data_IF_602517478551
#
_entry.id   IF_602517478551
#
_cell.length_a   1.000
_cell.length_b   1.000
_cell.length_c   1.000
_cell.angle_alpha   90.00
_cell.angle_beta   90.00
_cell.angle_gamma   90.00
#
_symmetry.space_group_name_H-M   'P 1'
#
loop_
_entity.id
_entity.type
_entity.pdbx_description
1 polymer ?
#
# COMPACT_ATOMS: atom_id res chain seq x y z
N UNK A 1 1.47 -4.80 -14.71
CA UNK A 1 1.33 -3.05 -14.57
C UNK A 1 -0.29 -2.58 -13.53
N UNK A 2 -0.62 -2.01 -12.85
CA UNK A 2 -2.47 -2.04 -12.24
C UNK A 2 -2.21 -0.71 -12.42
N UNK A 3 -3.55 -0.15 -13.31
CA UNK A 3 -4.13 1.55 -13.44
C UNK A 3 -4.90 1.63 -12.03
N UNK A 4 -4.82 2.73 -10.89
CA UNK A 4 -5.58 2.95 -9.91
C UNK A 4 -6.88 3.69 -10.65
N UNK A 5 -7.36 2.77 -10.20
CA UNK A 5 -8.96 3.31 -10.43
C UNK A 5 -9.64 4.80 -9.38
N UNK A 6 -10.72 5.47 -9.56
CA UNK A 6 -11.03 6.31 -8.91
C UNK A 6 -11.82 5.33 -8.01
N UNK A 7 -11.41 5.78 -6.20
CA UNK A 7 -12.09 4.91 -5.38
C UNK A 7 -11.38 3.65 -4.58
N UNK A 8 -10.41 3.43 -5.45
CA UNK A 8 -9.52 2.06 -4.93
C UNK A 8 -8.40 2.81 -3.94
N UNK A 9 -8.07 1.41 -3.29
CA UNK A 9 -7.07 1.74 -1.71
C UNK A 9 -6.43 1.06 -1.99
N UNK A 10 -4.86 1.06 -1.83
CA UNK A 10 -3.60 0.40 -1.25
C UNK A 10 -4.25 -0.81 -0.87
N UNK A 11 -4.67 -0.89 0.06
CA UNK A 11 -5.25 -2.15 0.80
C UNK A 11 -5.91 -3.34 0.07
N UNK A 12 -7.26 -2.45 -0.49
CA UNK A 12 -7.51 -3.62 -1.91
C UNK A 12 -6.56 -4.57 -2.44
N UNK A 13 -6.00 -3.32 -3.35
CA UNK A 13 -5.03 -4.03 -4.20
C UNK A 13 -4.41 -4.78 -3.58
N UNK A 14 -3.57 -4.36 -2.45
CA UNK A 14 -2.91 -5.27 -1.86
C UNK A 14 -3.37 -6.48 -1.40
N UNK A 15 -4.70 -6.23 -0.77
CA UNK A 15 -5.30 -8.14 -0.42
C UNK A 15 -5.78 -9.10 -1.25
N UNK A 16 -5.90 -8.54 -2.80
CA UNK A 16 -6.03 -8.76 -3.96
C UNK A 16 -4.95 -9.76 -4.71
N UNK A 17 -3.74 -9.29 -4.91
CA UNK A 17 -2.78 -9.17 -5.26
C UNK A 17 -1.90 -10.35 -4.22
N UNK A 18 -2.16 -10.32 -2.68
CA UNK A 18 -1.96 -11.20 -1.62
C UNK A 18 -2.83 -12.34 -1.64
N UNK A 19 -3.76 -12.39 -2.61
CA UNK A 19 -4.59 -13.49 -2.20
C UNK A 19 -5.15 -13.86 -0.92
N UNK A 20 -5.46 -12.70 0.32
CA UNK A 20 -5.33 -12.18 1.45
C UNK A 20 -6.40 -11.51 2.46
N UNK A 21 -6.61 -11.59 3.14
CA UNK A 21 -7.69 -10.76 3.92
C UNK A 21 -6.89 -8.96 4.31
N UNK A 22 -7.58 -8.23 4.05
CA UNK A 22 -7.23 -7.19 4.22
C UNK A 22 -6.35 -6.41 5.66
N UNK A 23 -6.61 -7.38 6.41
CA UNK A 23 -5.86 -6.91 7.67
C UNK A 23 -4.80 -8.28 7.95
N UNK A 24 -4.30 -8.91 7.18
CA UNK A 24 -3.56 -10.21 7.10
C UNK A 24 -1.92 -9.82 6.68
N UNK A 25 -1.41 -10.10 8.40
CA UNK A 25 0.42 -10.00 7.88
C UNK A 25 1.03 -9.91 5.94
N UNK A 26 0.40 -11.04 5.67
CA UNK A 26 0.75 -10.54 4.57
C UNK A 26 0.34 -9.61 3.67
N UNK A 27 -0.93 -9.39 3.81
CA UNK A 27 -1.37 -7.76 2.68
C UNK A 27 -0.74 -6.62 3.51
N UNK A 28 -0.43 -6.82 4.42
CA UNK A 28 0.56 -5.31 5.23
C UNK A 28 2.21 -5.69 4.53
N UNK A 29 2.72 -6.41 3.90
CA UNK A 29 4.15 -6.81 3.11
C UNK A 29 3.89 -6.36 2.04
N UNK A 30 2.65 -6.67 1.14
CA UNK A 30 2.40 -6.42 -0.06
C UNK A 30 1.97 -4.96 -0.69
N UNK A 31 1.30 -4.57 0.71
CA UNK A 31 1.23 -2.98 0.63
C UNK A 31 2.64 -2.07 0.67
N UNK A 32 3.25 -2.18 1.42
CA UNK A 32 4.78 -1.96 1.62
C UNK A 32 5.12 -2.10 0.71
N UNK A 33 5.49 -3.13 -0.22
CA UNK A 33 6.69 -3.74 -1.24
C UNK A 33 5.78 -2.78 -2.42
N UNK A 34 4.52 -2.92 -2.72
CA UNK A 34 3.85 -1.72 -3.43
C UNK A 34 4.26 -0.34 -3.91
N UNK A 35 3.96 0.02 -2.20
CA UNK A 35 4.42 1.14 -2.32
C UNK A 35 6.11 1.81 -2.52
N UNK A 36 6.86 0.96 -1.82
CA UNK A 36 8.48 1.10 -2.34
C UNK A 36 8.45 1.00 -3.34
N UNK A 37 7.90 0.48 -4.30
CA UNK A 37 7.85 -0.47 -5.88
C UNK A 37 7.44 1.13 -6.85
N UNK A 38 6.16 1.93 -6.32
CA UNK A 38 6.12 2.90 -6.68
C UNK A 38 5.67 4.65 -6.21
N UNK A 39 6.84 4.78 -5.87
CA UNK A 39 6.80 6.39 -5.01
C UNK A 39 6.14 7.23 -5.72
N UNK A 40 6.11 7.29 -7.17
CA UNK A 40 5.45 8.05 -7.78
C UNK A 40 3.88 8.00 -8.08
N UNK A 41 3.19 6.98 -7.64
CA UNK A 41 1.57 6.87 -7.63
C UNK A 41 1.44 7.36 -6.66
N UNK A 42 1.94 7.37 -5.21
CA UNK A 42 1.70 8.34 -4.10
C UNK A 42 1.81 9.50 -3.82
N UNK A 43 1.26 10.73 -2.80
CA UNK A 43 1.64 11.66 -3.05
C UNK A 43 2.06 11.67 -0.80
N UNK A 44 3.18 11.64 -0.81
CA UNK A 44 3.84 11.51 0.40
C UNK A 44 3.40 10.59 1.33
N UNK A 45 2.14 9.99 1.13
CA UNK A 45 1.53 8.85 1.93
C UNK A 45 1.17 7.72 1.59
N UNK A 46 0.84 6.24 1.84
CA UNK A 46 0.13 5.04 1.60
C UNK A 46 -1.30 5.05 1.00
N UNK A 47 -2.02 6.12 2.36
CA UNK A 47 -3.23 6.12 1.89
C UNK A 47 -3.30 7.48 0.94
N UNK A 48 -2.50 8.15 -0.03
CA UNK A 48 -2.73 9.11 -0.67
C UNK A 48 -2.57 8.96 -2.25
N UNK A 49 -3.16 7.88 -3.21
CA UNK A 49 -2.71 7.30 -4.58
C UNK A 49 -3.53 8.54 -5.10
N UNK A 50 -2.79 8.72 -6.38
CA UNK A 50 -3.13 9.26 -7.56
C UNK A 50 -3.73 8.61 -8.27
N UNK A 51 -5.21 8.49 -8.55
CA UNK A 51 -6.00 7.85 -9.22
C UNK A 51 -5.27 8.36 -11.07
N UNK A 52 -5.30 7.29 -11.55
CA UNK A 52 -5.17 6.85 -13.08
C UNK A 52 -3.47 6.79 -13.25
N UNK A 53 -2.43 6.59 -12.18
CA UNK A 53 -1.27 6.37 -12.01
C UNK A 53 -1.30 4.83 -12.31
N UNK A 54 -0.23 4.78 -13.07
CA UNK A 54 0.37 2.90 -13.49
C UNK A 54 1.36 2.63 -12.23
N UNK A 55 0.74 1.21 -11.78
CA UNK A 55 1.41 1.34 -10.50
C UNK A 55 2.27 -0.20 -10.96
N UNK A 56 3.03 -0.84 -10.22
CA UNK A 56 3.78 -2.05 -10.36
C UNK A 56 3.38 -3.15 -9.55
N UNK A 57 2.49 -3.60 -9.93
CA UNK A 57 2.78 -4.77 -8.43
C UNK A 57 3.63 -5.83 -8.30
N UNK A 58 4.25 -5.75 -7.47
CA UNK A 58 5.44 -6.90 -7.11
C UNK A 58 5.12 -8.18 -7.20
N UNK A 59 6.05 -9.02 -7.48
CA UNK A 59 5.77 -10.58 -7.31
C UNK A 59 5.91 -10.78 -6.20
N UNK A 60 5.39 -12.45 -5.45
CA UNK A 60 5.34 -12.67 -4.93
C UNK A 60 6.63 -12.79 -3.62
N UNK A 61 7.84 -12.93 -4.35
CA UNK A 61 9.26 -12.87 -3.78
C UNK A 61 9.59 -11.49 -3.48
N UNK A 62 9.21 -10.82 -4.06
CA UNK A 62 9.67 -9.05 -2.98
C UNK A 62 8.58 -8.89 -2.22
N UNK A 63 7.31 -9.58 -2.13
CA UNK A 63 6.88 -9.01 -1.15
C UNK A 63 7.05 -10.23 -0.16
N UNK A 64 7.17 -11.26 0.23
CA UNK A 64 8.06 -12.14 1.00
C UNK A 64 9.34 -11.57 1.40
N UNK A 65 10.23 -10.77 0.66
CA UNK A 65 11.10 -10.15 1.25
C UNK A 65 10.81 -9.15 1.84
N UNK A 66 9.67 -8.38 1.96
CA UNK A 66 9.09 -7.80 3.42
C UNK A 66 8.41 -8.39 4.48
N UNK A 67 9.11 -8.12 5.24
CA UNK A 67 8.49 -8.59 6.63
C UNK A 67 7.58 -7.97 7.33
N UNK A 68 6.41 -9.21 7.27
CA UNK A 68 5.27 -8.35 8.01
C UNK A 68 5.19 -7.35 9.07
N UNK A 69 6.19 -7.87 9.83
CA UNK A 69 6.66 -7.05 11.32
C UNK A 69 6.81 -5.53 11.21
N UNK A 70 7.88 -5.31 10.26
CA UNK A 70 8.45 -4.24 9.26
C UNK A 70 7.22 -3.54 9.03
N UNK A 71 6.43 -4.36 7.85
CA UNK A 71 5.16 -3.37 7.43
C UNK A 71 4.27 -3.02 8.16
N UNK A 72 3.68 -3.64 8.92
CA UNK A 72 2.59 -3.19 9.87
C UNK A 72 3.28 -2.20 10.74
N UNK A 73 4.61 -2.10 10.81
CA UNK A 73 5.26 -1.18 11.99
C UNK A 73 5.00 0.41 10.90
N UNK A 74 5.37 0.06 9.70
CA UNK A 74 5.10 1.45 8.22
C UNK A 74 3.93 1.42 8.34
N UNK A 75 2.94 0.67 7.79
CA UNK A 75 1.93 1.27 7.75
C UNK A 75 1.16 2.22 9.19
N UNK A 76 1.71 1.55 10.09
CA UNK A 76 0.69 2.66 11.68
C UNK A 76 1.72 3.66 11.67
N UNK A 77 2.98 3.64 10.81
CA UNK A 77 3.39 4.91 11.34
C UNK A 77 2.72 6.19 10.21
N UNK A 78 2.64 5.24 8.79
CA UNK A 78 2.02 6.22 7.52
C UNK A 78 0.66 6.61 8.12
N UNK A 79 -0.52 5.81 8.90
CA UNK A 79 -1.43 6.00 9.21
C UNK A 79 -1.60 6.64 10.47
N UNK A 80 -0.89 7.10 11.10
CA UNK A 80 -0.44 8.36 12.32
C UNK A 80 -0.15 9.53 11.63
N UNK A 81 0.84 9.78 10.72
CA UNK A 81 1.51 10.58 9.74
C UNK A 81 0.19 11.06 9.11
N UNK A 82 -1.07 10.48 7.98
CA UNK A 82 -1.81 10.68 7.55
C UNK A 82 -3.18 11.19 9.06
N UNK A 83 -3.74 10.50 9.63
CA UNK A 83 -4.33 11.36 10.67
C UNK A 83 -3.84 12.79 11.49
N UNK A 84 -2.43 12.74 11.36
CA UNK A 84 -2.18 13.89 12.08
C UNK A 84 -2.04 15.05 11.12
N UNK A 85 -1.67 14.89 9.72
CA UNK A 85 -1.81 15.92 9.03
C UNK A 85 -3.28 16.60 8.37
N UNK A 86 -4.51 16.10 9.35
CA UNK A 86 -5.87 16.69 9.28
C UNK A 86 -6.33 16.12 7.70
N UNK A 87 -6.72 14.56 7.66
CA UNK A 87 -7.56 14.02 6.72
C UNK A 87 -8.84 15.51 6.67
N UNK A 88 -8.50 15.98 5.41
CA UNK A 88 -9.37 17.24 5.34
C UNK A 88 -11.15 16.22 5.76
N UNK A 89 -11.74 17.20 5.97
CA UNK A 89 -13.23 16.84 6.36
C UNK A 89 -13.69 16.42 5.30
#
# INVERSE_FOLDING_TARGET
>A
MHVVQRGETLTAIASDAASASANSARTHSWMLAIYQANPRAFDRNMNVMRSGAVMRIPGEAQATAVSAAEAAAEIRRQYAAWRSSGGAP
#
